data_IF_075182202876
#
_entry.id   IF_075182202876
#
_cell.length_a   1.000
_cell.length_b   1.000
_cell.length_c   1.000
_cell.angle_alpha   90.00
_cell.angle_beta   90.00
_cell.angle_gamma   90.00
#
_symmetry.space_group_name_H-M   'P 1'
#
loop_
_entity.id
_entity.type
_entity.pdbx_description
1 polymer ?
#
# COMPACT_ATOMS: atom_id res chain seq x y z
N UNK A 1 7.50 19.30 4.16
CA UNK A 1 6.87 17.87 3.23
C UNK A 1 6.10 18.54 2.54
N UNK A 2 5.93 18.21 1.47
CA UNK A 2 5.28 18.22 0.11
C UNK A 2 4.09 16.84 0.03
N UNK A 3 2.33 17.45 -0.04
CA UNK A 3 1.63 15.96 -0.05
C UNK A 3 1.62 15.59 -1.69
N UNK A 4 1.54 14.66 -1.91
CA UNK A 4 1.46 13.56 -3.56
C UNK A 4 -0.13 12.88 -3.15
N UNK A 5 -1.13 12.89 -3.99
CA UNK A 5 -1.67 11.78 -4.34
C UNK A 5 -1.61 10.82 -5.23
N UNK A 6 -1.49 9.64 -4.97
CA UNK A 6 -1.53 8.77 -5.49
C UNK A 6 -2.46 7.42 -6.31
N UNK A 7 -2.89 7.22 -7.11
CA UNK A 7 -3.91 6.43 -7.16
C UNK A 7 -3.36 5.01 -7.90
N UNK A 8 -3.24 3.99 -7.74
CA UNK A 8 -2.63 3.14 -8.30
C UNK A 8 -3.95 1.79 -8.87
N UNK A 9 -4.01 1.02 -10.24
CA UNK A 9 -4.47 0.20 -10.10
C UNK A 9 -5.12 -0.94 -9.30
N UNK A 10 -4.77 -1.44 -8.66
CA UNK A 10 -5.01 -2.40 -7.73
C UNK A 10 -4.20 -2.14 -6.46
N UNK A 11 -4.65 -2.46 -5.04
CA UNK A 11 -3.47 -3.20 -3.92
C UNK A 11 -2.33 -3.62 -3.83
N UNK A 12 -2.54 -4.50 -5.02
CA UNK A 12 -1.07 -5.56 -5.29
C UNK A 12 -0.59 -4.32 -6.34
N UNK A 13 -1.08 -3.50 -7.00
CA UNK A 13 0.21 -2.70 -7.73
C UNK A 13 1.11 -2.00 -6.50
N UNK A 14 0.33 -1.18 -5.76
CA UNK A 14 0.47 -0.72 -4.55
C UNK A 14 1.85 -1.11 -3.69
N UNK A 15 1.58 -2.79 -3.14
CA UNK A 15 2.39 -3.30 -2.48
C UNK A 15 3.77 -3.25 -3.40
N UNK A 16 3.63 -3.45 -4.50
CA UNK A 16 4.57 -3.58 -5.88
C UNK A 16 5.33 -2.42 -5.61
N UNK A 17 4.95 -1.25 -6.04
CA UNK A 17 5.73 0.11 -5.59
C UNK A 17 6.13 0.19 -4.57
N UNK A 18 5.37 0.30 -3.32
CA UNK A 18 6.08 0.25 -1.68
C UNK A 18 7.34 -0.38 -1.95
N UNK A 19 7.14 -1.95 -1.85
CA UNK A 19 8.49 -2.45 -2.15
C UNK A 19 9.78 -1.93 -2.83
N UNK A 20 9.70 -1.59 -4.11
CA UNK A 20 10.09 -0.66 -5.05
C UNK A 20 10.77 0.74 -4.36
N UNK A 21 10.39 1.42 -3.54
CA UNK A 21 10.88 2.50 -3.06
C UNK A 21 11.14 2.70 -1.51
N UNK A 22 11.33 1.59 -0.84
CA UNK A 22 11.69 1.14 0.74
C UNK A 22 9.86 1.41 1.72
N UNK A 23 8.73 1.91 0.96
CA UNK A 23 7.86 1.47 2.27
C UNK A 23 7.36 0.74 2.33
N UNK A 24 7.43 -0.71 1.32
CA UNK A 24 6.84 -2.43 2.09
C UNK A 24 8.58 -2.68 2.04
N UNK A 25 8.86 -3.81 3.09
CA UNK A 25 10.11 -3.89 3.26
C UNK A 25 10.11 -5.41 3.29
N UNK A 26 11.10 -6.50 2.78
CA UNK A 26 11.38 -7.73 3.13
C UNK A 26 12.29 -8.17 4.23
N UNK A 27 12.22 -8.46 5.34
CA UNK A 27 13.15 -9.43 6.47
C UNK A 27 12.52 -10.61 6.43
N UNK A 28 13.72 -11.67 5.08
CA UNK A 28 13.08 -12.93 5.70
C UNK A 28 13.68 -13.60 7.18
N UNK A 29 12.78 -14.35 7.47
CA UNK A 29 13.12 -15.25 8.61
C UNK A 29 13.60 -16.04 8.38
N UNK A 30 15.01 -17.07 9.09
CA UNK A 30 15.12 -18.26 8.94
C UNK A 30 14.26 -18.93 9.55
N UNK A 31 14.39 -20.31 8.89
CA UNK A 31 12.83 -21.36 9.34
C UNK A 31 14.07 -22.52 9.56
N UNK A 32 15.19 -22.65 8.18
CA UNK A 32 15.94 -24.13 8.26
C UNK A 32 17.40 -23.53 8.26
N UNK A 33 18.19 -23.89 8.91
CA UNK A 33 19.73 -23.59 9.01
C UNK A 33 20.37 -24.34 7.55
N UNK A 34 21.23 -24.01 7.28
CA UNK A 34 22.21 -24.74 6.29
C UNK A 34 22.90 -25.86 6.69
N UNK A 35 22.26 -27.07 6.06
CA UNK A 35 22.76 -28.12 6.79
C UNK A 35 23.80 -29.21 5.56
N UNK A 36 24.33 -30.43 5.98
CA UNK A 36 25.01 -31.29 5.02
C UNK A 36 24.28 -32.39 5.19
N UNK A 37 23.69 -32.89 3.53
CA UNK A 37 23.06 -34.31 3.71
C UNK A 37 24.30 -35.59 4.48
N UNK A 38 24.09 -35.97 5.38
CA UNK A 38 25.46 -37.10 5.49
C UNK A 38 25.55 -38.39 4.76
N UNK A 39 24.22 -38.07 3.65
CA UNK A 39 24.48 -39.81 3.23
C UNK A 39 25.23 -39.48 1.43
N UNK A 40 25.09 -37.64 1.53
CA UNK A 40 25.61 -37.62 -0.36
C UNK A 40 26.61 -36.67 -0.16
N UNK A 41 26.64 -35.75 1.33
CA UNK A 41 27.42 -34.78 1.51
C UNK A 41 27.26 -33.60 0.91
N UNK A 42 25.84 -33.48 0.57
CA UNK A 42 25.60 -32.29 -0.66
C UNK A 42 25.34 -31.17 0.81
N UNK A 43 25.15 -29.77 0.01
CA UNK A 43 25.03 -28.49 0.90
C UNK A 43 23.10 -28.87 0.53
N UNK A 44 22.92 -28.53 1.54
CA UNK A 44 21.19 -28.46 1.81
C UNK A 44 21.26 -26.84 1.83
N UNK A 45 20.51 -25.88 1.29
CA UNK A 45 21.17 -24.39 1.84
C UNK A 45 19.55 -24.55 2.59
N UNK A 46 19.74 -23.24 3.12
CA UNK A 46 19.66 -22.35 4.68
C UNK A 46 17.96 -22.03 3.61
N UNK A 47 16.45 -22.11 4.62
CA UNK A 47 15.12 -21.75 4.07
C UNK A 47 15.04 -21.03 4.77
N UNK A 48 14.25 -20.06 4.18
CA UNK A 48 13.78 -17.97 4.47
C UNK A 48 12.13 -18.53 4.04
N UNK A 49 11.62 -17.90 4.65
CA UNK A 49 10.18 -17.61 4.80
C UNK A 49 10.49 -16.32 4.65
N UNK A 50 9.09 -15.40 3.95
CA UNK A 50 8.79 -13.91 3.43
C UNK A 50 8.49 -13.39 4.85
N UNK A 51 8.56 -12.00 5.07
CA UNK A 51 8.40 -11.12 6.63
C UNK A 51 8.73 -9.94 6.05
N UNK A 52 6.90 -9.64 5.60
CA UNK A 52 6.84 -8.28 4.99
C UNK A 52 6.67 -7.66 6.38
N UNK A 53 7.07 -6.51 6.09
CA UNK A 53 6.56 -5.09 7.14
C UNK A 53 6.54 -3.82 6.02
N UNK A 54 5.55 -2.71 6.79
CA UNK A 54 5.20 -1.46 6.19
C UNK A 54 6.14 -0.70 7.27
N UNK A 55 6.62 0.22 6.72
CA UNK A 55 7.23 1.32 7.22
C UNK A 55 6.69 2.83 6.64
N UNK A 56 5.86 3.29 7.54
CA UNK A 56 5.19 4.48 6.52
C UNK A 56 5.55 5.85 7.29
N UNK A 57 6.75 5.61 8.23
CA UNK A 57 7.11 7.31 9.06
C UNK A 57 8.49 6.71 8.35
N UNK A 58 9.37 7.70 8.23
CA UNK A 58 11.23 7.71 8.28
C UNK A 58 11.52 9.37 7.87
N UNK A 59 12.39 9.33 8.33
CA UNK A 59 12.94 10.99 7.81
C UNK A 59 12.41 11.77 6.59
N UNK A 60 12.37 10.76 5.41
CA UNK A 60 12.43 11.21 4.19
C UNK A 60 11.00 11.09 4.31
N UNK A 61 10.03 10.44 4.39
CA UNK A 61 8.64 10.43 4.35
C UNK A 61 7.77 10.32 5.50
N UNK A 62 6.36 10.52 4.97
CA UNK A 62 5.33 9.80 5.83
C UNK A 62 4.22 9.23 4.85
N UNK A 63 3.70 8.19 4.90
CA UNK A 63 2.95 7.64 4.06
C UNK A 63 1.81 7.18 4.50
N UNK A 64 0.49 8.07 4.11
CA UNK A 64 -1.02 7.27 4.43
C UNK A 64 -1.46 6.46 3.79
N UNK A 65 -1.83 5.12 3.94
CA UNK A 65 -2.43 4.41 3.00
C UNK A 65 -3.87 4.55 3.21
N UNK A 66 -4.21 4.84 2.22
CA UNK A 66 -5.78 5.25 2.19
C UNK A 66 -7.12 3.90 2.08
N UNK A 67 -6.07 3.41 1.10
CA UNK A 67 -6.91 2.48 -0.11
C UNK A 67 -8.19 2.96 -0.78
N UNK A 68 -9.14 1.94 -0.73
CA UNK A 68 -10.29 2.67 -1.57
C UNK A 68 -11.15 3.48 -0.76
N UNK A 69 -11.81 4.30 -1.80
CA UNK A 69 -12.62 5.85 -1.13
C UNK A 69 -13.61 5.93 -2.33
N UNK A 70 -14.90 6.41 -1.89
CA UNK A 70 -15.87 6.49 -2.50
C UNK A 70 -16.05 7.88 -2.98
N UNK A 71 -16.98 7.86 -3.94
CA UNK A 71 -17.31 8.89 -4.55
C UNK A 71 -18.62 9.98 -3.71
N UNK A 72 -19.23 8.86 -3.67
CA UNK A 72 -20.67 9.16 -2.51
C UNK A 72 -20.81 8.43 -1.36
N UNK A 73 -22.07 9.17 -0.34
CA UNK A 73 -22.04 8.14 0.58
C UNK A 73 -23.04 7.16 1.05
N UNK A 74 -23.93 7.24 -0.70
CA UNK A 74 -24.88 5.91 -0.88
C UNK A 74 -26.61 6.71 -0.61
N UNK A 75 -27.18 5.73 -0.66
CA UNK A 75 -28.80 6.43 -0.31
C UNK A 75 -29.42 5.31 0.75
N UNK A 76 -29.47 5.62 1.76
CA UNK A 76 -30.45 4.86 2.61
C UNK A 76 -31.72 5.21 3.41
N UNK A 77 -32.64 4.34 3.76
CA UNK A 77 -33.85 4.26 3.76
C UNK A 77 -33.98 5.16 5.66
N UNK A 78 -34.44 6.32 5.33
CA UNK A 78 -34.00 7.45 6.88
C UNK A 78 -35.12 6.53 7.76
N UNK A 79 -35.97 5.72 7.63
CA UNK A 79 -36.65 4.99 8.76
C UNK A 79 -36.34 3.66 9.07
N UNK A 80 -35.62 2.92 7.94
CA UNK A 80 -35.19 1.43 8.61
C UNK A 80 -33.85 1.34 8.77
N UNK A 81 -33.05 2.12 8.04
CA UNK A 81 -31.97 2.49 7.43
C UNK A 81 -31.32 1.82 6.53
N UNK A 82 -31.94 0.80 5.80
CA UNK A 82 -31.76 0.10 4.85
C UNK A 82 -31.09 0.40 3.71
N UNK A 83 -30.01 0.18 3.01
CA UNK A 83 -29.18 0.03 1.94
C UNK A 83 -30.53 0.33 0.58
N UNK A 84 -30.66 1.43 0.24
CA UNK A 84 -31.26 1.98 -1.22
C UNK A 84 -30.44 1.54 -2.46
N UNK A 85 -29.16 2.69 -2.28
CA UNK A 85 -28.42 2.82 -3.43
C UNK A 85 -26.75 2.53 -2.85
N UNK A 86 -25.96 1.15 -2.62
CA UNK A 86 -24.97 1.30 -2.05
C UNK A 86 -23.84 2.26 -2.73
N UNK A 87 -22.92 3.35 -1.64
CA UNK A 87 -22.16 3.93 -2.20
C UNK A 87 -21.17 3.09 -3.27
N UNK A 88 -21.14 4.37 -4.15
CA UNK A 88 -19.89 3.71 -5.72
C UNK A 88 -18.69 3.93 -5.09
N UNK A 89 -17.77 3.20 -5.50
CA UNK A 89 -16.27 3.09 -4.97
C UNK A 89 -15.57 3.96 -6.49
N UNK A 90 -14.27 4.90 -5.85
CA UNK A 90 -13.53 5.44 -6.47
C UNK A 90 -12.74 4.41 -7.40
N UNK A 91 -12.37 4.13 -8.74
CA UNK A 91 -11.23 2.78 -9.00
C UNK A 91 -10.16 2.97 -8.41
N UNK A 92 -9.31 1.99 -8.04
CA UNK A 92 -8.04 2.09 -7.93
C UNK A 92 -7.79 1.92 -6.12
N UNK A 93 -6.43 2.03 -5.80
CA UNK A 93 -6.09 2.18 -3.96
C UNK A 93 -5.48 3.42 -4.22
N UNK A 94 -5.67 3.99 -3.12
CA UNK A 94 -5.17 5.38 -2.72
C UNK A 94 -4.41 5.54 -1.70
N UNK A 95 -3.37 6.33 -1.86
CA UNK A 95 -2.65 6.58 -1.16
C UNK A 95 -2.06 8.04 -0.93
N UNK A 96 -1.72 8.60 0.39
CA UNK A 96 -1.44 9.96 0.30
C UNK A 96 0.56 9.68 0.64
N UNK A 97 1.46 10.73 0.10
CA UNK A 97 2.86 10.32 0.17
C UNK A 97 3.41 11.62 0.60
N UNK A 98 3.87 11.84 1.60
CA UNK A 98 4.55 13.13 2.16
C UNK A 98 6.32 12.87 2.36
N UNK A 99 6.62 13.87 1.43
CA UNK A 99 8.15 13.68 1.26
C UNK A 99 8.36 14.80 0.70
N UNK A 100 9.58 15.54 1.18
CA UNK A 100 10.52 16.31 -0.05
C UNK A 100 10.71 16.10 -1.38
N UNK A 101 11.11 15.08 -1.93
CA UNK A 101 10.91 14.56 -2.76
C UNK A 101 10.30 13.08 -3.38
N UNK A 102 9.62 13.32 -4.63
CA UNK A 102 8.92 12.09 -4.76
C UNK A 102 9.82 10.93 -5.74
N UNK A 103 9.61 9.90 -5.11
CA UNK A 103 10.39 8.68 -6.45
C UNK A 103 10.07 8.92 -7.34
N UNK A 104 10.79 8.14 -8.49
CA UNK A 104 10.44 8.48 -9.85
C UNK A 104 9.28 7.27 -10.30
N UNK A 105 9.05 5.96 -9.54
CA UNK A 105 8.59 4.85 -9.42
C UNK A 105 6.94 4.75 -9.05
N UNK A 106 6.98 5.96 -8.43
CA UNK A 106 5.73 6.91 -8.10
C UNK A 106 4.99 7.70 -8.81
N UNK A 107 6.10 8.45 -10.01
CA UNK A 107 5.68 9.62 -11.07
C UNK A 107 4.29 9.24 -11.64
N UNK A 108 3.95 7.62 -12.12
CA UNK A 108 2.80 7.29 -13.16
C UNK A 108 1.53 7.04 -12.50
N UNK A 109 1.50 7.45 -10.95
CA UNK A 109 0.76 7.33 -10.13
C UNK A 109 -0.17 8.86 -9.64
N UNK A 110 0.59 9.73 -10.16
CA UNK A 110 -0.03 10.98 -9.45
C UNK A 110 -1.10 11.26 -9.62
N UNK A 111 -2.29 11.71 -9.08
CA UNK A 111 -3.06 12.27 -9.40
C UNK A 111 -3.14 13.42 -8.85
N UNK A 112 -4.47 14.91 -8.93
CA UNK A 112 -4.66 15.27 -8.39
C UNK A 112 -6.13 15.77 -8.49
N UNK A 113 -6.56 15.53 -6.81
CA UNK A 113 -8.10 15.37 -6.79
C UNK A 113 -8.97 16.84 -6.87
N UNK A 114 -10.06 17.08 -6.79
CA UNK A 114 -10.34 17.99 -7.75
C UNK A 114 -10.90 19.08 -6.69
N UNK A 115 -11.45 18.40 -5.34
CA UNK A 115 -11.61 19.69 -4.18
C UNK A 115 -11.21 19.20 -2.68
N UNK A 116 -11.19 19.51 -1.72
CA UNK A 116 -10.44 19.36 -0.63
C UNK A 116 -11.48 18.39 -0.30
N UNK A 117 -12.52 18.09 -0.31
CA UNK A 117 -13.34 16.78 0.41
C UNK A 117 -13.14 15.83 -0.39
N UNK A 118 -12.93 15.89 -1.96
CA UNK A 118 -12.08 14.82 -2.68
C UNK A 118 -10.73 14.43 -2.46
N UNK A 119 -10.10 15.06 -1.97
CA UNK A 119 -8.47 14.79 -1.15
C UNK A 119 -8.78 13.35 -0.56
N UNK A 120 -7.64 12.70 -0.55
CA UNK A 120 -7.66 11.45 0.13
C UNK A 120 -8.13 11.17 1.64
N UNK A 121 -9.16 10.32 2.56
CA UNK A 121 -9.49 10.51 4.09
C UNK A 121 -7.87 10.57 4.45
N UNK A 122 -8.29 10.90 5.34
CA UNK A 122 -7.31 11.74 6.50
C UNK A 122 -6.15 13.18 5.96
N UNK A 123 -6.66 13.89 4.79
CA UNK A 123 -5.71 14.91 4.39
C UNK A 123 -6.77 16.37 4.79
#
# INVERSE_FOLDING_TARGET
>A
MNTTYLRFPSQEVWEQAAAAVGVRVNNPTLVEEESVDPDTNDIIPAVYEDNWSWNYYTHDWAVDDVGVIYNDDGVYDPDTGDVITPPTSMDGWHVNYKAATLPSDLEAYVVTPNSPHRKFAGE
#
